data_IF_494728229068
#
_entry.id   IF_494728229068
#
_cell.length_a   1.000
_cell.length_b   1.000
_cell.length_c   1.000
_cell.angle_alpha   90.00
_cell.angle_beta   90.00
_cell.angle_gamma   90.00
#
_symmetry.space_group_name_H-M   'P 1'
#
loop_
_entity.id
_entity.type
_entity.pdbx_description
1 polymer ?
#
# COMPACT_ATOMS: atom_id res chain seq x y z
N UNK A 1 -30.67 -0.96 -12.45
CA UNK A 1 -31.85 -1.88 -11.95
C UNK A 1 -32.37 0.18 -11.85
N UNK A 2 -33.36 0.31 -12.66
CA UNK A 2 -33.96 1.92 -12.61
C UNK A 2 -35.03 1.74 -11.61
N UNK A 3 -35.43 2.74 -10.48
CA UNK A 3 -36.33 3.10 -9.77
C UNK A 3 -37.77 2.66 -9.85
N UNK A 4 -38.31 3.11 -11.35
CA UNK A 4 -39.48 2.56 -11.46
C UNK A 4 -39.47 1.22 -12.09
N UNK A 5 -38.35 0.14 -12.37
CA UNK A 5 -38.74 -0.95 -12.37
C UNK A 5 -38.86 -1.58 -10.57
N UNK A 6 -38.40 -1.09 -9.72
CA UNK A 6 -38.46 -2.09 -8.39
C UNK A 6 -39.98 -1.58 -7.67
N UNK A 7 -40.21 -0.06 -8.31
CA UNK A 7 -41.66 0.26 -8.21
C UNK A 7 -42.82 -0.76 -8.65
N UNK A 8 -43.10 -1.43 -9.82
CA UNK A 8 -43.79 -1.63 -10.90
C UNK A 8 -43.40 -3.02 -10.45
N UNK A 9 -42.59 -3.66 -10.03
CA UNK A 9 -42.01 -5.28 -9.42
C UNK A 9 -42.52 -5.23 -8.01
N UNK A 10 -42.59 -3.99 -7.28
CA UNK A 10 -43.10 -4.25 -5.79
C UNK A 10 -44.60 -4.05 -5.79
N UNK A 11 -45.22 -3.32 -7.09
CA UNK A 11 -46.82 -3.22 -7.12
C UNK A 11 -47.33 -4.52 -7.52
N UNK A 12 -46.86 -5.07 -8.37
CA UNK A 12 -46.82 -6.86 -8.73
C UNK A 12 -46.92 -7.63 -7.87
N UNK A 13 -45.90 -7.33 -7.21
CA UNK A 13 -45.22 -9.05 -6.65
C UNK A 13 -45.42 -9.01 -4.86
N UNK A 14 -45.69 -7.33 -4.04
CA UNK A 14 -46.01 -6.98 -3.07
C UNK A 14 -44.07 -6.56 -2.33
N UNK A 15 -44.64 -5.63 -1.46
CA UNK A 15 -43.24 -5.22 -0.96
C UNK A 15 -42.24 -5.72 -0.28
N UNK A 16 -43.49 -7.36 0.81
CA UNK A 16 -42.48 -8.24 1.20
C UNK A 16 -41.49 -9.04 0.61
N UNK A 17 -42.27 -9.28 -0.99
CA UNK A 17 -41.55 -10.28 -1.05
C UNK A 17 -40.62 -10.17 -2.25
N UNK A 18 -40.34 -8.64 -2.49
CA UNK A 18 -39.28 -8.04 -2.86
C UNK A 18 -37.90 -7.86 -1.91
N UNK A 19 -38.76 -7.25 -0.26
CA UNK A 19 -37.82 -7.29 0.83
C UNK A 19 -36.90 -8.35 0.95
N UNK A 20 -37.80 -9.29 0.71
CA UNK A 20 -37.16 -11.13 0.47
C UNK A 20 -36.22 -11.46 -0.31
N UNK A 21 -36.66 -10.88 -1.83
CA UNK A 21 -35.74 -10.74 -2.61
C UNK A 21 -34.00 -10.33 -2.79
N UNK A 22 -34.71 -8.98 -2.07
CA UNK A 22 -33.12 -8.31 -1.78
C UNK A 22 -32.50 -8.86 -0.75
N UNK A 23 -32.87 -9.76 0.46
CA UNK A 23 -32.32 -10.36 1.45
C UNK A 23 -31.48 -11.41 0.26
N UNK A 24 -32.47 -12.51 -0.11
CA UNK A 24 -31.60 -13.29 -1.06
C UNK A 24 -30.54 -12.29 -1.60
N UNK A 25 -30.82 -11.91 -2.65
CA UNK A 25 -29.68 -10.99 -3.05
C UNK A 25 -28.53 -10.72 -2.58
N UNK A 26 -28.51 -10.07 -1.07
CA UNK A 26 -27.77 -9.52 -0.57
C UNK A 26 -26.90 -10.59 0.10
N UNK A 27 -27.53 -11.85 0.21
CA UNK A 27 -26.88 -12.80 0.61
C UNK A 27 -26.15 -13.80 -0.13
N UNK A 28 -26.44 -13.71 -1.43
CA UNK A 28 -25.43 -14.08 -2.74
C UNK A 28 -24.31 -13.54 -2.92
N UNK A 29 -25.19 -12.18 -3.10
CA UNK A 29 -23.44 -10.77 -3.11
C UNK A 29 -22.44 -11.39 -1.70
N UNK A 30 -22.92 -11.58 -0.71
CA UNK A 30 -22.09 -11.72 0.88
C UNK A 30 -21.17 -12.89 0.28
N UNK A 31 -21.62 -13.79 -0.16
CA UNK A 31 -21.36 -15.36 -0.56
C UNK A 31 -20.38 -15.06 -1.65
N UNK A 32 -20.32 -14.51 -2.64
CA UNK A 32 -19.38 -14.17 -3.58
C UNK A 32 -18.12 -13.14 -2.96
N UNK A 33 -18.57 -12.39 -2.20
CA UNK A 33 -17.45 -11.22 -1.85
C UNK A 33 -16.42 -11.99 -1.06
N UNK A 34 -17.02 -13.08 -0.23
CA UNK A 34 -16.18 -13.62 0.73
C UNK A 34 -15.59 -14.44 0.65
N UNK A 35 -16.11 -15.15 -0.81
CA UNK A 35 -15.04 -16.47 -1.71
C UNK A 35 -14.34 -15.35 -2.66
N UNK A 36 -14.43 -14.11 -2.71
CA UNK A 36 -12.98 -13.60 -4.23
C UNK A 36 -11.92 -12.43 -2.60
N UNK A 37 -12.89 -12.67 -2.11
CA UNK A 37 -12.07 -12.21 -0.65
C UNK A 37 -11.01 -12.85 -0.32
N UNK A 38 -11.48 -14.52 0.17
CA UNK A 38 -10.78 -15.33 0.67
C UNK A 38 -9.22 -14.89 -0.47
N UNK A 39 -9.73 -15.44 -1.56
CA UNK A 39 -8.64 -15.50 -2.85
C UNK A 39 -7.79 -14.37 -2.73
N UNK A 40 -7.98 -12.94 -2.72
CA UNK A 40 -7.43 -11.90 -2.94
C UNK A 40 -6.58 -11.92 -1.53
N UNK A 41 -7.04 -12.13 -0.35
CA UNK A 41 -6.31 -12.03 0.87
C UNK A 41 -5.07 -13.34 1.04
N UNK A 42 -5.28 -14.30 -0.07
CA UNK A 42 -4.53 -15.93 0.23
C UNK A 42 -3.17 -14.81 -1.22
N UNK A 43 -3.33 -14.51 -2.10
CA UNK A 43 -2.86 -13.50 -2.66
C UNK A 43 -1.72 -12.54 -2.52
N UNK A 44 -2.50 -11.68 -1.67
CA UNK A 44 -1.71 -10.75 -1.03
C UNK A 44 -0.78 -11.19 0.26
N UNK A 45 -1.12 -12.27 1.12
CA UNK A 45 -0.63 -12.92 2.34
C UNK A 45 0.24 -13.31 1.66
N UNK A 46 0.41 -14.03 0.57
CA UNK A 46 1.64 -14.40 -0.05
C UNK A 46 2.68 -13.31 -0.82
N UNK A 47 2.29 -12.69 -1.21
CA UNK A 47 2.84 -11.17 -2.09
C UNK A 47 3.71 -10.23 -0.77
N UNK A 48 3.06 -10.14 0.59
CA UNK A 48 3.84 -9.73 1.44
C UNK A 48 4.41 -10.47 2.21
N UNK A 49 4.51 -11.60 2.11
CA UNK A 49 5.54 -12.84 2.47
C UNK A 49 6.75 -12.48 1.74
N UNK A 50 7.14 -12.69 0.14
CA UNK A 50 7.80 -12.62 -0.62
C UNK A 50 8.54 -11.12 -0.53
N UNK A 51 7.65 -10.20 0.04
CA UNK A 51 8.21 -8.62 -0.11
C UNK A 51 9.59 -9.03 0.95
N UNK A 52 8.83 -9.87 2.56
CA UNK A 52 9.30 -9.93 3.42
C UNK A 52 10.93 -10.77 3.23
N UNK A 53 10.94 -11.58 2.05
CA UNK A 53 12.02 -12.65 2.07
C UNK A 53 12.98 -11.93 0.89
N UNK A 54 12.43 -11.08 0.29
CA UNK A 54 13.44 -9.95 -0.13
C UNK A 54 14.36 -8.82 0.31
N UNK A 55 13.69 -8.30 1.62
CA UNK A 55 13.62 -7.21 2.24
C UNK A 55 14.74 -8.06 3.25
N UNK A 56 15.10 -9.33 3.07
CA UNK A 56 16.17 -10.15 3.75
C UNK A 56 17.12 -10.13 3.12
N UNK A 57 16.97 -10.19 2.03
CA UNK A 57 18.30 -10.27 0.80
C UNK A 57 18.92 -8.94 0.15
N UNK A 58 17.96 -8.08 0.96
CA UNK A 58 18.09 -6.83 0.37
C UNK A 58 17.58 -5.38 1.33
N UNK A 59 18.53 -4.56 1.49
CA UNK A 59 18.30 -3.82 2.40
C UNK A 59 16.99 -2.59 2.18
N UNK A 60 15.75 -2.67 1.66
CA UNK A 60 14.74 -2.51 1.92
C UNK A 60 14.22 -1.62 2.28
N UNK A 61 14.34 -0.55 2.81
CA UNK A 61 13.78 0.91 3.62
C UNK A 61 12.49 1.16 3.31
N UNK A 62 11.95 1.05 1.85
CA UNK A 62 10.66 0.88 1.37
C UNK A 62 9.80 -0.56 1.61
N UNK A 63 10.24 -1.25 2.69
CA UNK A 63 9.23 -2.58 2.80
C UNK A 63 8.27 -2.45 3.23
N UNK A 64 8.28 -1.68 4.21
CA UNK A 64 6.76 -0.99 5.29
C UNK A 64 5.33 -0.53 4.22
N UNK A 65 6.33 0.57 3.64
CA UNK A 65 4.84 1.38 2.51
C UNK A 65 4.58 0.32 1.44
N UNK A 66 5.71 -0.08 0.97
CA UNK A 66 5.38 -1.47 0.03
C UNK A 66 4.22 -2.65 0.26
N UNK A 67 4.43 -2.86 1.44
CA UNK A 67 3.50 -3.86 1.80
C UNK A 67 2.07 -3.55 2.61
N UNK A 68 1.50 -1.97 2.86
CA UNK A 68 0.62 -1.13 2.97
C UNK A 68 0.37 -1.31 1.65
N UNK A 69 0.84 -0.63 1.02
CA UNK A 69 0.48 -0.47 -0.43
C UNK A 69 0.03 -2.21 -1.07
N UNK A 70 0.75 -3.21 -0.80
CA UNK A 70 0.13 -4.57 -1.34
C UNK A 70 -1.06 -4.27 -0.57
N UNK A 71 -1.85 -4.18 0.81
CA UNK A 71 -2.72 -4.62 1.15
C UNK A 71 -3.49 -3.71 0.71
N UNK A 72 -3.84 -2.47 0.90
CA UNK A 72 -4.32 -1.29 -0.08
C UNK A 72 -5.30 -1.21 -1.29
N UNK A 73 -4.42 -1.98 -1.77
CA UNK A 73 -4.44 -2.25 -3.61
C UNK A 73 -5.04 -3.77 -3.25
N UNK A 74 -4.95 -4.75 -2.89
CA UNK A 74 -5.87 -5.65 -2.60
C UNK A 74 -7.26 -5.47 -2.01
N UNK A 75 -7.44 -4.35 -1.00
CA UNK A 75 -8.66 -3.96 -0.70
C UNK A 75 -9.49 -3.78 -1.99
N UNK A 76 -8.81 -2.70 -2.24
CA UNK A 76 -9.53 -1.76 -3.66
C UNK A 76 -9.60 -2.68 -4.91
N UNK A 77 -8.98 -3.47 -5.38
CA UNK A 77 -9.35 -4.83 -6.21
C UNK A 77 -10.42 -5.51 -5.40
N UNK A 78 -10.51 -5.88 -4.54
CA UNK A 78 -11.47 -6.60 -4.28
C UNK A 78 -13.15 -5.77 -3.94
N UNK A 79 -13.03 -4.70 -3.47
CA UNK A 79 -13.66 -3.45 -3.30
C UNK A 79 -14.52 -3.70 -5.08
N UNK A 80 -13.67 -3.47 -5.99
CA UNK A 80 -14.34 -2.92 -7.51
C UNK A 80 -14.84 -4.72 -7.99
N UNK A 81 -14.04 -5.32 -7.66
CA UNK A 81 -14.45 -6.55 -8.17
C UNK A 81 -15.80 -7.34 -7.41
N UNK A 82 -16.12 -6.70 -6.23
CA UNK A 82 -17.46 -7.44 -4.99
C UNK A 82 -18.51 -6.43 -6.05
N UNK A 83 -17.97 -4.93 -6.20
CA UNK A 83 -19.48 -4.13 -7.01
C UNK A 83 -19.36 -4.48 -8.24
N UNK A 84 -18.34 -4.54 -9.18
CA UNK A 84 -18.67 -5.27 -10.51
C UNK A 84 -19.51 -6.32 -10.70
N UNK A 85 -19.31 -7.34 -10.07
CA UNK A 85 -20.15 -8.38 -9.66
C UNK A 85 -20.86 -8.53 -8.74
N UNK A 86 -22.17 -7.48 -8.69
CA UNK A 86 -23.11 -7.59 -8.15
C UNK A 86 -24.28 -8.15 -8.96
N UNK A 87 -24.81 -8.80 -8.25
CA UNK A 87 -25.81 -10.07 -9.07
C UNK A 87 -27.30 -9.24 -9.00
N UNK A 88 -27.82 -9.64 -10.36
CA UNK A 88 -29.16 -8.75 -10.00
C UNK A 88 -30.27 -9.59 -9.46
N UNK A 89 -31.54 -9.24 -9.46
CA UNK A 89 -32.76 -9.64 -8.16
C UNK A 89 -32.83 -11.50 -9.16
N UNK A 90 -32.81 -11.24 -10.30
CA UNK A 90 -33.35 -11.83 -11.55
C UNK A 90 -32.19 -13.26 -11.24
N UNK A 91 -31.04 -12.88 -11.27
CA UNK A 91 -30.14 -14.21 -10.83
C UNK A 91 -29.96 -14.37 -9.56
N UNK A 92 -30.72 -13.62 -8.84
CA UNK A 92 -30.54 -14.28 -7.20
C UNK A 92 -31.90 -14.94 -7.37
N UNK A 93 -32.94 -14.53 -7.92
CA UNK A 93 -34.08 -15.63 -7.89
C UNK A 93 -33.91 -16.85 -8.54
N UNK A 94 -33.37 -16.89 -9.70
CA UNK A 94 -32.96 -18.39 -10.50
C UNK A 94 -32.13 -18.98 -9.78
N UNK A 95 -30.65 -18.62 -9.04
CA UNK A 95 -29.79 -18.98 -7.84
C UNK A 95 -30.89 -19.45 -6.95
N UNK A 96 -31.81 -18.46 -6.06
CA UNK A 96 -33.07 -19.38 -5.14
C UNK A 96 -33.28 -20.69 -5.56
N UNK A 97 -33.96 -20.91 -6.80
CA UNK A 97 -34.77 -21.60 -7.08
C UNK A 97 -33.89 -22.73 -7.67
N UNK A 98 -32.83 -22.99 -7.65
CA UNK A 98 -32.08 -24.15 -7.91
C UNK A 98 -31.70 -24.62 -6.62
N UNK A 99 -31.28 -23.98 -5.59
CA UNK A 99 -30.75 -24.00 -4.01
C UNK A 99 -31.91 -24.66 -3.26
N UNK A 100 -33.27 -23.98 -3.41
CA UNK A 100 -34.46 -24.50 -2.54
C UNK A 100 -35.35 -24.73 -3.38
N UNK A 101 -34.77 -25.29 -4.63
CA UNK A 101 -35.84 -26.39 -5.09
C UNK A 101 -37.11 -25.92 -6.02
N UNK A 102 -37.06 -24.71 -5.85
CA UNK A 102 -38.44 -23.46 -6.53
C UNK A 102 -39.16 -23.78 -7.68
N UNK A 103 -38.28 -24.82 -8.73
CA UNK A 103 -39.19 -24.84 -9.84
C UNK A 103 -38.78 -23.98 -10.55
N UNK A 104 -37.91 -22.96 -10.58
CA UNK A 104 -37.97 -21.48 -11.33
C UNK A 104 -39.23 -20.41 -11.49
N UNK A 105 -39.85 -21.10 -10.15
CA UNK A 105 -41.01 -20.22 -10.10
C UNK A 105 -40.87 -18.72 -9.42
N UNK A 106 -39.42 -18.30 -8.62
CA UNK A 106 -39.37 -17.04 -8.83
C UNK A 106 -38.47 -16.30 -9.87
N UNK A 107 -37.91 -16.98 -10.65
CA UNK A 107 -37.30 -16.43 -11.70
C UNK A 107 -38.26 -16.31 -12.68
N UNK A 108 -39.36 -16.71 -13.08
CA UNK A 108 -40.61 -16.62 -13.93
C UNK A 108 -41.38 -15.23 -13.28
N UNK A 109 -41.94 -15.63 -11.90
CA UNK A 109 -42.92 -14.64 -11.67
C UNK A 109 -41.89 -13.02 -11.64
N UNK A 110 -40.67 -13.52 -11.18
CA UNK A 110 -39.94 -11.77 -11.44
C UNK A 110 -39.79 -11.59 -12.93
N UNK A 111 -40.42 -11.84 -14.06
CA UNK A 111 -40.11 -11.84 -15.72
C UNK A 111 -41.12 -11.10 -15.70
N UNK A 112 -42.73 -12.16 -14.98
CA UNK A 112 -43.94 -11.77 -15.48
C UNK A 112 -43.96 -10.33 -15.12
N UNK A 113 -43.45 -10.40 -13.72
CA UNK A 113 -43.96 -8.48 -12.95
C UNK A 113 -43.14 -7.91 -13.68
N UNK A 114 -42.27 -7.54 -14.41
CA UNK A 114 -41.55 -6.34 -15.73
C UNK A 114 -42.48 -6.02 -16.49
N UNK A 115 -43.65 -6.82 -17.16
CA UNK A 115 -44.72 -6.43 -17.73
C UNK A 115 -45.71 -6.08 -17.06
N UNK A 116 -46.95 -5.07 -17.82
CA UNK A 116 -48.07 -5.59 -17.22
C UNK A 116 -49.04 -5.90 -18.09
N UNK A 117 -49.45 -6.93 -17.64
CA UNK A 117 -50.97 -8.01 -18.52
C UNK A 117 -51.75 -7.89 -17.56
N UNK A 118 -52.99 -7.88 -17.68
CA UNK A 118 -54.20 -7.93 -17.29
C UNK A 118 -54.77 -9.50 -17.38
N UNK A 119 -53.88 -10.54 -17.51
CA UNK A 119 -54.13 -11.81 -17.60
C UNK A 119 -54.11 -12.59 -16.22
N UNK A 120 -55.50 -13.22 -15.74
CA UNK A 120 -55.87 -14.07 -14.67
C UNK A 120 -54.80 -14.89 -13.91
N UNK A 121 -53.80 -15.82 -15.30
CA UNK A 121 -53.29 -16.88 -15.01
C UNK A 121 -51.75 -16.18 -14.57
N UNK A 122 -51.41 -15.19 -14.51
CA UNK A 122 -50.44 -14.13 -14.21
C UNK A 122 -50.45 -14.11 -12.85
N UNK A 123 -51.69 -13.40 -12.35
CA UNK A 123 -51.97 -13.13 -11.13
C UNK A 123 -52.13 -14.15 -10.24
N UNK A 124 -52.31 -15.58 -10.67
CA UNK A 124 -52.51 -16.75 -10.22
C UNK A 124 -50.64 -17.53 -9.71
N UNK A 125 -49.71 -16.79 -10.68
CA UNK A 125 -48.95 -17.89 -10.71
C UNK A 125 -47.80 -17.12 -10.00
N UNK A 126 -47.93 -15.16 -9.98
CA UNK A 126 -47.39 -14.45 -8.84
C UNK A 126 -47.92 -14.94 -7.39
N UNK A 127 -48.47 -14.91 -6.75
CA UNK A 127 -49.81 -15.34 -6.18
C UNK A 127 -48.90 -16.85 -5.50
N UNK A 128 -48.77 -18.36 -6.44
CA UNK A 128 -48.16 -19.20 -5.98
C UNK A 128 -46.89 -18.45 -5.49
N UNK A 129 -45.75 -18.17 -6.38
CA UNK A 129 -44.40 -17.94 -6.19
C UNK A 129 -44.81 -17.06 -4.65
N UNK A 130 -45.13 -16.02 -5.21
CA UNK A 130 -45.25 -15.52 -3.33
C UNK A 130 -45.69 -16.63 -2.05
N UNK A 131 -46.75 -17.27 -2.15
CA UNK A 131 -46.78 -18.38 -0.94
C UNK A 131 -45.66 -19.35 -1.08
N UNK A 132 -45.27 -19.49 -2.07
CA UNK A 132 -43.89 -20.64 -2.09
C UNK A 132 -42.68 -20.15 -1.48
N UNK A 133 -42.30 -18.59 -1.99
CA UNK A 133 -40.84 -18.09 -0.98
C UNK A 133 -41.59 -17.90 0.48
N UNK A 134 -42.60 -17.66 0.94
CA UNK A 134 -43.13 -17.23 1.74
C UNK A 134 -43.02 -18.86 3.27
N UNK A 135 -43.35 -19.74 2.68
CA UNK A 135 -43.19 -21.14 3.14
C UNK A 135 -41.84 -21.59 3.30
N UNK A 136 -40.89 -20.96 2.36
CA UNK A 136 -39.51 -21.69 2.16
C UNK A 136 -38.70 -21.19 3.47
N UNK A 137 -37.78 -21.29 4.14
CA UNK A 137 -36.15 -20.93 5.25
C UNK A 137 -35.72 -20.59 4.53
N UNK A 138 -35.37 -18.98 4.11
CA UNK A 138 -34.44 -18.36 3.61
C UNK A 138 -33.19 -18.38 4.19
N UNK A 139 -33.02 -19.24 5.46
CA UNK A 139 -31.38 -19.55 6.12
C UNK A 139 -31.19 -20.70 5.58
N UNK A 140 -31.35 -21.88 4.48
CA UNK A 140 -31.23 -22.34 4.11
C UNK A 140 -30.46 -21.94 2.67
N UNK A 141 -31.27 -21.14 1.59
CA UNK A 141 -30.63 -20.81 0.59
C UNK A 141 -29.21 -19.75 1.06
N UNK A 142 -28.19 -20.48 0.00
CA UNK A 142 -26.83 -19.65 -0.40
C UNK A 142 -26.19 -20.19 1.35
N UNK A 143 -25.97 -21.54 2.10
CA UNK A 143 -24.67 -21.21 2.97
C UNK A 143 -24.04 -21.67 2.49
N UNK A 144 -22.85 -20.18 3.33
CA UNK A 144 -21.61 -19.98 3.68
C UNK A 144 -20.57 -21.45 3.11
N UNK A 145 -20.66 -22.05 1.89
CA UNK A 145 -19.38 -22.89 1.82
C UNK A 145 -17.70 -22.28 1.65
N UNK A 146 -17.03 -22.22 2.82
CA UNK A 146 -15.78 -21.64 2.89
C UNK A 146 -14.83 -22.99 2.20
N UNK A 147 -14.13 -22.02 1.13
CA UNK A 147 -12.93 -23.01 -0.08
C UNK A 147 -12.09 -23.55 1.25
N UNK A 148 -11.65 -24.59 1.30
CA UNK A 148 -10.50 -24.94 2.73
C UNK A 148 -9.23 -24.82 1.83
N UNK A 149 -9.10 -24.96 0.34
CA UNK A 149 -8.04 -24.55 -0.16
C UNK A 149 -7.81 -23.02 0.06
N UNK A 150 -8.45 -21.93 -0.43
CA UNK A 150 -7.76 -20.59 0.03
C UNK A 150 -7.84 -20.06 0.79
N UNK A 151 -8.36 -21.16 2.44
CA UNK A 151 -8.61 -20.65 3.73
C UNK A 151 -7.14 -21.41 4.14
N UNK A 152 -6.81 -22.00 4.12
CA UNK A 152 -5.71 -22.82 4.07
C UNK A 152 -4.16 -22.24 3.46
N UNK A 153 -4.18 -21.53 2.30
CA UNK A 153 -3.16 -20.87 1.76
C UNK A 153 -3.12 -19.48 2.18
N UNK A 154 -4.32 -18.91 3.13
CA UNK A 154 -4.43 -17.27 3.26
C UNK A 154 -3.50 -17.55 4.94
N UNK A 155 -4.12 -18.90 5.10
CA UNK A 155 -3.81 -19.19 6.82
C UNK A 155 -2.01 -19.29 7.01
N UNK A 156 -1.70 -20.06 5.70
CA UNK A 156 -0.17 -20.53 5.26
C UNK A 156 0.37 -19.08 5.45
N UNK A 157 0.20 -18.44 4.73
CA UNK A 157 0.27 -17.00 4.21
C UNK A 157 0.67 -16.27 5.31
N UNK A 158 -0.46 -15.84 6.21
CA UNK A 158 -0.50 -15.53 7.37
C UNK A 158 0.36 -15.81 8.37
N UNK A 159 0.53 -16.77 9.07
CA UNK A 159 1.71 -17.44 9.23
C UNK A 159 3.00 -17.33 8.68
N UNK A 160 3.42 -17.76 8.23
CA UNK A 160 4.62 -17.23 7.60
C UNK A 160 4.77 -15.37 7.26
N UNK A 161 4.11 -14.67 7.27
CA UNK A 161 4.00 -13.22 7.90
C UNK A 161 4.64 -12.90 9.10
N UNK A 162 3.59 -13.91 10.02
CA UNK A 162 4.00 -13.30 11.51
C UNK A 162 5.39 -14.58 11.96
N UNK A 163 5.55 -15.39 11.18
CA UNK A 163 7.03 -15.68 12.11
C UNK A 163 8.08 -15.26 11.55
N UNK A 164 8.11 -13.95 10.40
CA UNK A 164 9.38 -13.54 9.32
C UNK A 164 9.17 -12.24 10.09
N UNK A 165 8.02 -11.75 10.74
CA UNK A 165 7.92 -10.51 11.83
C UNK A 165 8.58 -10.56 12.68
N UNK A 166 8.47 -11.53 13.87
CA UNK A 166 8.77 -12.00 14.79
C UNK A 166 10.42 -12.61 14.81
N UNK A 167 11.04 -12.60 13.86
CA UNK A 167 12.66 -12.80 13.36
C UNK A 167 12.99 -11.51 13.28
N UNK A 168 13.96 -11.64 13.70
CA UNK A 168 14.92 -9.82 13.57
C UNK A 168 15.17 -10.07 12.06
N UNK A 169 15.06 -9.38 11.28
CA UNK A 169 16.27 -8.31 9.77
C UNK A 169 17.34 -8.49 9.77
N UNK A 170 18.51 -9.08 9.72
CA UNK A 170 19.80 -8.67 9.85
C UNK A 170 19.77 -6.84 8.54
N UNK A 171 18.68 -6.89 7.81
CA UNK A 171 19.27 -5.69 6.75
C UNK A 171 18.83 -4.79 7.90
N UNK A 172 17.77 -4.38 9.07
CA UNK A 172 17.37 -3.22 10.31
C UNK A 172 18.50 -2.92 10.40
N UNK A 173 19.68 -3.15 10.73
CA UNK A 173 20.47 -2.80 11.64
C UNK A 173 21.73 -1.98 10.53
N UNK A 174 21.68 -2.75 9.85
CA UNK A 174 22.44 -2.16 7.93
C UNK A 174 21.33 -0.38 7.45
N UNK A 175 20.00 -0.58 7.83
CA UNK A 175 19.46 0.55 7.22
C UNK A 175 19.34 1.59 8.00
N UNK A 176 19.74 1.52 9.59
CA UNK A 176 19.75 2.18 10.73
C UNK A 176 21.04 2.66 10.40
N UNK A 177 21.82 2.37 10.12
CA UNK A 177 23.82 2.59 9.96
C UNK A 177 23.19 3.84 8.84
N UNK A 178 22.60 3.22 7.86
CA UNK A 178 22.64 3.98 6.46
C UNK A 178 22.15 5.32 6.83
N UNK A 179 20.66 5.60 7.46
CA UNK A 179 20.20 6.39 7.56
C UNK A 179 21.10 7.61 8.94
N UNK A 180 21.99 6.80 9.96
CA UNK A 180 22.16 7.58 10.81
C UNK A 180 23.75 8.50 9.96
N UNK A 181 24.38 7.51 9.13
CA UNK A 181 25.11 8.49 7.83
C UNK A 181 24.70 9.29 7.63
N UNK A 182 23.23 9.23 6.69
CA UNK A 182 22.43 10.09 6.45
C UNK A 182 22.53 11.63 6.84
N UNK A 183 22.20 11.31 7.99
CA UNK A 183 21.56 12.36 9.17
C UNK A 183 23.02 13.34 9.86
N UNK A 184 24.03 12.35 9.45
CA UNK A 184 25.45 13.27 9.68
C UNK A 184 25.90 13.55 9.00
N UNK A 185 25.83 13.38 7.45
CA UNK A 185 26.10 14.05 5.77
C UNK A 185 25.57 15.06 6.17
N UNK A 186 23.85 14.93 6.31
CA UNK A 186 23.14 16.44 6.35
C UNK A 186 23.72 17.75 7.15
N UNK A 187 23.89 17.11 8.67
CA UNK A 187 24.47 18.07 9.65
C UNK A 187 25.77 18.98 9.12
N UNK A 188 26.64 17.90 8.59
CA UNK A 188 27.76 18.66 8.21
C UNK A 188 27.82 19.16 6.80
N UNK A 189 26.86 18.84 5.67
CA UNK A 189 26.77 19.85 5.00
C UNK A 189 26.08 21.02 4.96
N UNK A 190 25.35 20.94 6.43
CA UNK A 190 25.03 22.69 7.14
C UNK A 190 26.22 23.54 7.29
N UNK A 191 26.79 22.82 8.12
CA UNK A 191 28.21 23.33 8.71
C UNK A 191 29.21 23.89 7.22
N UNK A 192 29.54 23.06 6.71
CA UNK A 192 30.17 23.77 5.44
C UNK A 192 29.44 24.32 4.53
N UNK A 193 28.25 24.67 4.69
CA UNK A 193 27.32 25.49 3.68
C UNK A 193 27.97 27.38 4.23
N UNK A 194 27.21 26.99 5.80
CA UNK A 194 27.85 28.09 7.22
C UNK A 194 29.23 28.58 6.18
N UNK A 195 30.20 27.90 6.34
CA UNK A 195 31.39 28.42 6.05
C UNK A 195 31.76 28.99 4.34
N UNK A 196 31.12 28.23 3.47
CA UNK A 196 30.88 28.47 2.56
C UNK A 196 29.93 30.44 2.01
N UNK A 197 29.34 30.21 2.90
CA UNK A 197 28.61 31.49 3.17
C UNK A 197 29.28 32.30 3.75
N UNK A 198 30.02 32.62 5.17
CA UNK A 198 31.16 33.10 5.78
C UNK A 198 32.13 33.36 4.61
N UNK A 199 32.80 32.58 3.77
CA UNK A 199 33.51 32.81 3.02
C UNK A 199 33.33 34.23 1.62
N UNK A 200 32.05 33.78 1.13
CA UNK A 200 30.83 34.51 0.43
C UNK A 200 31.11 36.25 0.76
N UNK A 201 30.40 36.05 1.93
CA UNK A 201 30.68 37.28 2.53
C UNK A 201 31.78 37.97 3.09
N UNK A 202 32.95 37.33 3.51
CA UNK A 202 34.23 38.35 3.12
C UNK A 202 34.75 38.58 1.88
N UNK A 203 34.32 37.43 1.06
CA UNK A 203 34.94 37.96 -0.71
C UNK A 203 33.99 39.60 -1.11
N UNK A 204 32.57 39.27 -1.01
CA UNK A 204 32.07 40.99 -0.85
C UNK A 204 32.45 41.85 -0.41
N UNK A 205 33.33 41.76 0.74
CA UNK A 205 33.79 42.75 1.55
C UNK A 205 35.49 43.35 0.97
N UNK A 206 36.10 42.16 0.98
CA UNK A 206 37.46 42.37 -0.31
C UNK A 206 37.08 41.07 -1.26
N UNK A 207 37.34 41.36 -2.29
CA UNK A 207 37.28 40.57 -3.52
C UNK A 207 38.67 39.75 -3.66
N UNK A 208 38.55 38.15 -3.74
CA UNK A 208 39.76 37.22 -4.41
C UNK A 208 38.92 36.49 -4.98
N UNK A 209 39.60 36.56 -6.18
CA UNK A 209 39.41 35.19 -7.24
C UNK A 209 39.43 33.60 -6.05
N UNK A 210 40.09 33.71 -5.68
CA UNK A 210 40.31 32.51 -4.76
C UNK A 210 39.54 31.97 -3.82
N UNK A 211 38.67 33.20 -3.22
CA UNK A 211 37.91 33.28 -2.11
C UNK A 211 36.35 32.47 -2.76
N UNK A 212 36.04 33.27 -4.01
CA UNK A 212 35.22 32.74 -5.30
C UNK A 212 35.01 31.21 -5.21
N UNK A 213 36.13 31.02 -5.86
CA UNK A 213 36.26 29.42 -6.06
C UNK A 213 36.62 28.32 -4.88
N UNK A 214 37.09 29.12 -3.61
CA UNK A 214 36.64 28.02 -2.63
C UNK A 214 34.97 28.05 -2.18
N UNK A 215 34.61 29.03 -2.45
CA UNK A 215 32.58 28.96 -2.07
C UNK A 215 32.30 28.53 -3.39
N UNK A 216 32.72 28.11 -4.39
CA UNK A 216 31.70 27.27 -4.81
C UNK A 216 32.34 25.60 -4.98
N UNK A 217 33.23 25.35 -4.43
CA UNK A 217 34.05 24.31 -3.97
C UNK A 217 32.88 23.70 -2.75
N UNK A 218 33.30 24.54 -1.97
CA UNK A 218 32.15 24.22 -0.53
C UNK A 218 30.73 24.06 -0.84
N UNK A 219 30.40 24.81 -1.53
CA UNK A 219 28.91 24.65 -1.69
C UNK A 219 28.58 23.07 -2.69
N UNK A 220 29.33 22.65 -3.42
CA UNK A 220 29.60 21.48 -4.08
C UNK A 220 29.80 20.32 -3.38
N UNK A 221 30.29 20.38 -2.20
CA UNK A 221 30.52 19.97 -1.55
C UNK A 221 29.34 19.63 -0.19
N UNK A 222 29.07 20.78 0.09
CA UNK A 222 27.45 20.30 0.95
C UNK A 222 26.38 19.85 -0.17
N UNK A 223 26.53 19.71 -1.23
CA UNK A 223 25.44 19.61 -2.21
C UNK A 223 25.82 17.91 -2.21
N UNK A 224 26.77 17.49 -2.31
CA UNK A 224 27.34 15.94 -2.42
C UNK A 224 26.75 15.40 -1.32
N UNK A 225 27.57 15.67 0.15
CA UNK A 225 27.32 15.48 0.77
C UNK A 225 25.83 15.21 1.25
N UNK A 226 24.50 15.72 1.13
CA UNK A 226 23.47 15.73 0.73
C UNK A 226 22.79 14.45 0.04
N UNK A 227 23.36 14.41 -1.24
CA UNK A 227 22.87 13.64 -2.45
C UNK A 227 23.10 12.38 -2.29
N UNK A 228 25.05 11.96 -1.64
CA UNK A 228 25.51 10.79 -1.83
C UNK A 228 25.95 10.72 -0.69
N UNK A 229 25.57 11.26 1.28
CA UNK A 229 26.08 11.14 2.34
C UNK A 229 26.76 9.64 2.83
N UNK A 230 25.74 8.66 2.20
CA UNK A 230 25.71 7.09 2.69
C UNK A 230 27.15 6.49 1.46
N UNK A 231 27.78 7.35 0.39
CA UNK A 231 29.03 7.07 -0.23
C UNK A 231 30.00 7.69 0.49
N UNK A 232 30.76 6.74 1.26
CA UNK A 232 32.05 7.11 2.14
C UNK A 232 33.70 7.44 0.98
N UNK A 233 32.98 6.77 -0.54
CA UNK A 233 34.44 7.13 -1.00
C UNK A 233 34.40 8.43 -1.78
N UNK A 234 33.07 8.25 -2.28
CA UNK A 234 33.06 9.77 -2.69
C UNK A 234 33.33 10.91 -2.10
N UNK A 235 32.97 11.18 -0.77
CA UNK A 235 32.80 12.03 0.23
C UNK A 235 34.00 12.15 1.07
N UNK A 236 34.79 11.44 1.01
CA UNK A 236 36.41 11.59 1.54
C UNK A 236 37.07 12.37 0.64
N UNK A 237 37.04 11.47 -0.76
CA UNK A 237 37.90 12.07 -1.74
C UNK A 237 37.27 13.58 -2.20
N UNK A 238 36.42 13.80 -2.13
CA UNK A 238 35.61 15.45 -2.31
C UNK A 238 36.30 15.87 -0.79
N UNK A 239 36.47 15.86 0.03
CA UNK A 239 36.80 15.96 1.71
C UNK A 239 38.48 16.37 1.36
N UNK A 240 39.04 15.51 0.80
CA UNK A 240 40.31 15.86 0.58
C UNK A 240 40.63 16.71 -0.82
N UNK A 241 40.05 16.72 -1.45
CA UNK A 241 39.95 17.83 -2.91
C UNK A 241 39.86 19.24 -2.24
N UNK A 242 39.09 19.57 -1.22
CA UNK A 242 39.02 20.46 -0.89
C UNK A 242 39.94 21.15 0.16
N UNK A 243 40.49 20.53 0.74
CA UNK A 243 41.81 20.33 2.08
C UNK A 243 42.94 20.95 0.58
N UNK A 244 43.75 20.13 -0.11
CA UNK A 244 44.67 20.43 -0.88
C UNK A 244 44.29 21.57 -1.18
N UNK A 245 43.04 22.42 -1.76
CA UNK A 245 43.25 23.81 -2.19
C UNK A 245 43.24 24.91 -0.95
N UNK A 246 42.42 24.46 -0.08
CA UNK A 246 42.41 25.31 1.18
C UNK A 246 44.13 25.53 1.59
N UNK A 247 44.60 24.60 1.01
CA UNK A 247 46.57 24.15 1.40
C UNK A 247 47.29 25.20 1.08
N UNK A 248 46.46 25.61 -0.44
CA UNK A 248 46.71 26.22 -1.38
C UNK A 248 46.38 27.96 -1.25
N UNK A 249 45.86 28.06 -0.36
CA UNK A 249 45.54 29.50 -0.56
C UNK A 249 46.44 30.03 0.88
N UNK A 250 47.03 30.99 0.67
CA UNK A 250 47.96 31.44 2.27
C UNK A 250 46.70 32.60 2.61
N UNK A 251 45.92 31.46 3.41
CA UNK A 251 44.96 32.39 4.12
C UNK A 251 45.26 31.96 5.80
N UNK A 252 45.70 33.00 6.82
CA UNK A 252 45.34 33.26 7.93
C UNK A 252 44.38 32.18 8.84
N UNK A 253 43.52 31.61 8.54
CA UNK A 253 42.08 30.70 9.01
C UNK A 253 41.89 29.76 7.96
N UNK A 254 42.92 29.37 7.51
CA UNK A 254 43.72 28.47 6.66
C UNK A 254 43.68 26.80 7.69
N UNK A 255 44.37 27.14 8.63
CA UNK A 255 44.73 25.94 9.59
C UNK A 255 43.79 25.87 10.61
N UNK A 256 42.37 26.66 10.54
CA UNK A 256 41.17 26.21 11.54
C UNK A 256 40.31 25.51 10.58
N UNK A 257 40.16 26.33 9.88
CA UNK A 257 39.59 25.49 8.27
C UNK A 257 39.91 23.94 8.24
N UNK A 258 40.74 23.95 8.08
CA UNK A 258 41.62 22.67 7.71
C UNK A 258 41.61 21.17 8.69
N UNK A 259 41.30 22.09 10.06
CA UNK A 259 41.32 21.60 11.07
C UNK A 259 39.85 20.56 11.36
N UNK A 260 38.96 21.89 10.54
CA UNK A 260 37.16 21.33 10.97
C UNK A 260 37.17 20.29 9.76
N UNK A 261 37.80 19.93 8.53
CA UNK A 261 37.67 19.22 7.34
C UNK A 261 38.13 18.08 7.97
N UNK A 262 39.45 18.18 8.37
CA UNK A 262 40.26 16.76 8.88
C UNK A 262 38.94 15.68 10.07
N UNK A 263 38.39 17.16 10.96
CA UNK A 263 37.25 16.60 11.87
C UNK A 263 36.26 16.06 11.46
N UNK A 264 36.28 16.38 10.30
CA UNK A 264 34.60 16.35 9.39
C UNK A 264 34.93 14.62 8.81
N UNK A 265 36.44 14.71 8.02
CA UNK A 265 36.69 13.14 7.60
C UNK A 265 36.88 12.02 8.66
N UNK A 266 37.23 12.47 9.95
CA UNK A 266 36.86 11.36 11.21
C UNK A 266 35.89 11.12 11.18
N UNK A 267 35.10 11.85 10.95
CA UNK A 267 33.38 11.50 11.85
C UNK A 267 33.10 10.89 11.03
N UNK A 268 32.55 11.51 9.69
CA UNK A 268 32.22 10.80 8.77
C UNK A 268 33.02 8.98 8.36
N UNK A 269 34.40 8.82 8.26
CA UNK A 269 35.06 7.71 8.57
C UNK A 269 34.24 6.69 9.33
N UNK A 270 33.46 7.60 10.73
CA UNK A 270 33.72 6.37 11.97
C UNK A 270 32.11 6.37 12.34
N UNK A 271 31.45 7.11 11.35
CA UNK A 271 30.13 7.24 11.41
C UNK A 271 29.78 5.97 10.12
N UNK A 272 30.58 5.73 8.99
CA UNK A 272 30.35 4.83 8.50
C UNK A 272 30.93 3.91 8.30
N UNK A 273 32.19 3.33 9.20
CA UNK A 273 32.29 1.85 9.68
C UNK A 273 31.69 1.44 11.39
N UNK A 274 30.91 2.11 11.36
CA UNK A 274 30.10 1.38 12.72
C UNK A 274 30.45 1.17 14.08
N UNK A 275 32.12 2.06 13.96
CA UNK A 275 32.90 1.98 15.22
C UNK A 275 32.57 3.38 16.59
N UNK A 276 30.85 3.09 16.66
CA UNK A 276 30.02 3.79 18.03
C UNK A 276 30.65 2.96 19.15
N UNK A 277 31.59 3.47 19.67
CA UNK A 277 31.56 3.69 21.38
C UNK A 277 31.27 1.76 21.93
N UNK A 278 32.32 1.39 22.44
CA UNK A 278 32.66 0.22 23.29
C UNK A 278 32.99 0.77 24.98
#
# INVERSE_FOLDING_TARGET
MTDRLADDVAARLGSDTLGRLRSLRRRLWWRRAVRSGLLVAAAATLLIALVQLVARAFPLEAARPVQLGVIAFALIAWAVDATRRRPSLVDAARRADEELELRQRLGTALELARHETDDPLEARQLADARARLNAVDLRRAFRPRLARRPLAVAAMGLAMTLLLVAWPNPQDEVIEQRRAAREAAERVAERVEEVADEVGEENVDNPDPRREELERQLRELARQLREQGDDREATLARIGSVQEELSRMTDPQAAERDAALTQLARSTSRAVTGEEEA
#
